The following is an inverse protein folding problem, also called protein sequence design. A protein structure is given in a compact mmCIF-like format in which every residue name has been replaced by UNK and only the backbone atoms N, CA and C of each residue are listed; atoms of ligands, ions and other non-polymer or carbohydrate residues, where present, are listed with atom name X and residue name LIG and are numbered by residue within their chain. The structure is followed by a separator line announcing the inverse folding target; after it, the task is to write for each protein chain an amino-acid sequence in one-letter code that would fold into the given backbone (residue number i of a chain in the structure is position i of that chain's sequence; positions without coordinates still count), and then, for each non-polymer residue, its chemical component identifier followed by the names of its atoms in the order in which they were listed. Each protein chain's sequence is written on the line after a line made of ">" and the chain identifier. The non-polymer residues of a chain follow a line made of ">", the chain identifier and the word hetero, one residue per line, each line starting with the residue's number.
data_IF_829854459467
#
_entry.id   IF_829854459467
#
_cell.length_a   1.000
_cell.length_b   1.000
_cell.length_c   1.000
_cell.angle_alpha   90.00
_cell.angle_beta   90.00
_cell.angle_gamma   90.00
#
_symmetry.space_group_name_H-M   'P 1'
#
loop_
_entity.id
_entity.type
_entity.pdbx_description
1 polymer ?
#
# COMPACT_ATOMS: atom_id res chain seq x y z
N UNK A 1 -10.38 18.68 4.94
CA UNK A 1 -9.59 17.60 5.09
C UNK A 1 -9.09 17.43 3.53
N UNK A 2 -7.94 16.98 3.40
CA UNK A 2 -7.66 16.28 2.25
C UNK A 2 -8.30 15.25 1.78
N UNK A 3 -8.69 14.87 0.55
CA UNK A 3 -9.29 13.49 0.44
C UNK A 3 -8.63 12.37 -0.14
N UNK A 4 -8.50 11.35 0.37
CA UNK A 4 -8.04 10.45 0.63
C UNK A 4 -8.12 9.84 -1.59
N UNK A 5 -8.84 10.04 -1.66
CA UNK A 5 -9.48 9.49 -3.43
C UNK A 5 -9.84 10.58 -3.92
N UNK A 6 -8.68 11.73 -4.51
CA UNK A 6 -9.32 13.18 -5.59
C UNK A 6 -10.27 12.35 -6.50
N UNK A 7 -11.06 13.21 -7.34
CA UNK A 7 -11.85 13.13 -8.56
C UNK A 7 -11.00 12.75 -9.71
N UNK A 8 -9.45 13.51 -9.49
CA UNK A 8 -8.85 12.93 -11.08
C UNK A 8 -8.49 11.06 -10.76
N UNK A 9 -8.15 10.69 -9.29
CA UNK A 9 -8.08 9.38 -9.08
C UNK A 9 -9.06 8.21 -9.74
N UNK A 10 -10.30 8.85 -10.41
CA UNK A 10 -10.99 7.67 -10.35
C UNK A 10 -11.10 7.43 -12.22
N UNK A 11 -11.17 8.32 -12.83
CA UNK A 11 -10.41 8.55 -14.61
C UNK A 11 -9.02 8.11 -14.86
N UNK A 12 -7.88 8.16 -13.57
CA UNK A 12 -6.84 7.80 -13.60
C UNK A 12 -7.13 6.58 -13.22
N UNK A 13 -7.48 5.68 -12.71
CA UNK A 13 -7.87 4.80 -12.48
C UNK A 13 -8.39 3.45 -13.42
N UNK A 14 -9.04 4.02 -14.36
CA UNK A 14 -10.21 3.19 -15.38
C UNK A 14 -9.15 3.29 -16.39
N UNK A 15 -8.43 4.24 -16.97
CA UNK A 15 -7.02 4.23 -17.57
C UNK A 15 -6.31 3.70 -17.25
N UNK A 16 -6.01 3.53 -16.13
CA UNK A 16 -4.45 2.72 -15.81
C UNK A 16 -5.05 1.52 -15.60
N UNK A 17 -6.42 0.45 -15.94
CA UNK A 17 -6.85 -0.56 -15.73
C UNK A 17 -7.04 -1.12 -16.64
N UNK A 18 -7.37 0.46 -18.41
CA UNK A 18 -7.40 0.05 -19.53
C UNK A 18 -6.33 -0.19 -19.89
N UNK A 19 -5.19 0.28 -19.97
CA UNK A 19 -3.61 0.13 -20.30
C UNK A 19 -3.34 -1.22 -19.49
N UNK A 20 -3.17 -1.10 -18.71
CA UNK A 20 -2.75 -2.70 -18.08
C UNK A 20 -3.45 -3.94 -18.55
N UNK A 21 -5.00 -3.66 -18.65
CA UNK A 21 -5.27 -4.95 -19.39
C UNK A 21 -5.26 -5.07 -20.93
N UNK A 22 -5.34 -4.31 -21.45
CA UNK A 22 -4.86 -4.50 -23.30
C UNK A 22 -4.19 -3.19 -23.35
N UNK A 23 -3.36 -2.59 -23.62
CA UNK A 23 -2.14 -1.46 -23.88
C UNK A 23 -1.03 -2.09 -23.81
N UNK A 24 -0.62 -2.88 -22.44
CA UNK A 24 -0.26 -3.62 -22.37
C UNK A 24 0.71 -4.86 -23.01
N UNK A 25 -0.10 -5.74 -23.39
CA UNK A 25 -0.64 -6.79 -24.05
C UNK A 25 -0.47 -6.82 -25.55
N UNK A 26 -0.82 -5.47 -25.91
CA UNK A 26 -0.97 -4.91 -27.37
C UNK A 26 0.64 -4.50 -27.58
N UNK A 27 1.33 -3.80 -26.64
CA UNK A 27 2.26 -2.99 -26.66
C UNK A 27 3.30 -4.43 -26.73
N UNK A 28 3.42 -5.39 -25.41
CA UNK A 28 4.18 -6.53 -25.85
C UNK A 28 4.05 -7.58 -27.09
N UNK A 29 2.95 -7.62 -28.09
CA UNK A 29 2.99 -8.32 -29.14
C UNK A 29 3.23 -7.14 -30.43
N UNK A 30 3.10 -6.04 -30.36
CA UNK A 30 3.62 -5.23 -31.06
C UNK A 30 5.06 -4.87 -31.42
N UNK A 31 5.92 -4.51 -30.12
CA UNK A 31 7.35 -4.23 -30.31
C UNK A 31 8.36 -5.03 -30.51
N UNK A 32 8.17 -5.82 -30.16
CA UNK A 32 9.01 -7.47 -30.88
C UNK A 32 8.61 -7.46 -32.18
N UNK A 33 7.12 -7.76 -32.97
CA UNK A 33 6.97 -7.84 -33.98
C UNK A 33 7.53 -6.21 -34.68
N UNK A 34 7.68 -5.25 -34.54
CA UNK A 34 8.73 -3.83 -35.06
C UNK A 34 10.02 -4.21 -35.44
N UNK A 35 10.33 -4.77 -34.11
CA UNK A 35 11.38 -4.95 -33.79
C UNK A 35 12.12 -5.94 -35.03
N UNK A 36 11.39 -7.00 -35.42
CA UNK A 36 11.98 -8.23 -36.70
C UNK A 36 12.11 -7.41 -37.77
N UNK A 37 10.93 -6.55 -37.74
CA UNK A 37 10.60 -5.68 -39.43
C UNK A 37 11.26 -4.57 -39.41
N UNK A 38 11.87 -3.64 -37.83
CA UNK A 38 13.09 -3.01 -38.65
C UNK A 38 14.72 -3.43 -38.18
N UNK A 39 14.17 -5.14 -37.84
CA UNK A 39 16.12 -5.89 -38.27
C UNK A 39 16.13 -6.77 -39.53
N UNK A 40 14.95 -6.31 -40.22
CA UNK A 40 15.28 -7.32 -41.32
C UNK A 40 14.76 -6.68 -42.90
N UNK A 41 14.28 -5.29 -42.53
CA UNK A 41 13.71 -4.44 -43.45
C UNK A 41 14.61 -3.99 -44.50
N UNK A 42 14.80 -4.45 -45.81
CA UNK A 42 15.86 -3.35 -46.82
C UNK A 42 15.77 -1.85 -46.69
N UNK A 43 14.52 -1.74 -46.16
CA UNK A 43 13.86 -0.14 -46.99
C UNK A 43 13.57 0.77 -45.26
N UNK A 44 14.36 0.06 -44.29
CA UNK A 44 13.88 1.07 -43.40
C UNK A 44 14.47 2.37 -42.80
N UNK A 45 14.14 3.69 -42.76
CA UNK A 45 13.68 4.43 -42.74
C UNK A 45 13.50 5.46 -41.26
N UNK A 46 14.86 6.43 -40.90
CA UNK A 46 15.01 7.02 -39.68
C UNK A 46 13.59 6.97 -38.70
N UNK A 47 12.27 7.10 -39.59
CA UNK A 47 11.37 7.42 -38.79
C UNK A 47 10.81 6.27 -37.90
N UNK A 48 11.48 4.30 -38.18
CA UNK A 48 10.77 3.39 -37.97
C UNK A 48 11.82 3.48 -36.81
N UNK A 49 12.96 3.71 -36.49
CA UNK A 49 13.74 3.69 -35.10
C UNK A 49 13.03 4.94 -34.12
N UNK A 50 12.72 6.22 -34.49
CA UNK A 50 11.81 6.80 -34.18
C UNK A 50 10.36 6.09 -32.88
N UNK A 51 9.45 5.44 -34.35
CA UNK A 51 8.88 4.48 -33.56
C UNK A 51 8.82 3.37 -33.04
N UNK A 52 10.14 2.55 -33.24
CA UNK A 52 10.36 1.10 -32.38
C UNK A 52 10.81 2.00 -30.64
N UNK A 53 11.70 2.43 -30.89
CA UNK A 53 12.34 3.56 -29.76
C UNK A 53 10.79 4.10 -28.76
N UNK A 54 9.73 4.52 -29.31
CA UNK A 54 8.46 5.23 -28.82
C UNK A 54 7.53 3.37 -28.21
N UNK A 55 7.66 2.92 -28.83
CA UNK A 55 6.72 1.37 -28.08
C UNK A 55 7.62 0.81 -26.88
N UNK A 56 8.79 0.73 -27.11
CA UNK A 56 9.46 0.44 -26.19
C UNK A 56 9.28 1.10 -24.81
N UNK A 57 9.80 2.86 -25.06
CA UNK A 57 9.34 3.53 -23.94
C UNK A 57 8.41 3.81 -23.12
N UNK A 58 7.03 3.29 -24.31
CA UNK A 58 5.68 3.26 -23.96
C UNK A 58 5.63 2.13 -23.21
N UNK A 59 5.94 0.66 -23.43
CA UNK A 59 6.24 -0.47 -22.65
C UNK A 59 6.63 0.12 -21.17
N UNK A 60 7.71 0.19 -21.08
CA UNK A 60 8.26 0.45 -19.95
C UNK A 60 8.37 1.61 -18.85
N UNK A 61 8.20 2.95 -19.51
CA UNK A 61 8.12 4.42 -18.73
C UNK A 61 7.38 3.98 -17.57
N UNK A 62 5.95 3.54 -18.10
CA UNK A 62 5.00 3.59 -16.91
C UNK A 62 5.66 3.09 -15.78
N UNK A 63 5.90 2.14 -16.03
CA UNK A 63 6.04 0.83 -14.76
C UNK A 63 7.41 1.21 -14.19
N UNK A 64 8.91 2.21 -14.77
CA UNK A 64 9.74 2.87 -14.26
C UNK A 64 9.44 3.96 -13.31
N UNK A 65 8.15 5.06 -13.77
CA UNK A 65 6.96 5.73 -13.26
C UNK A 65 6.81 5.11 -11.79
N UNK A 66 5.77 4.49 -11.84
CA UNK A 66 5.17 3.95 -10.56
C UNK A 66 6.02 2.79 -9.51
N UNK A 67 7.29 2.86 -10.12
CA UNK A 67 8.45 1.88 -9.01
C UNK A 67 9.00 3.40 -8.29
N UNK A 68 9.27 3.94 -9.18
CA UNK A 68 10.05 5.19 -8.49
C UNK A 68 9.07 5.78 -7.27
N UNK A 69 7.61 5.99 -7.76
CA UNK A 69 7.01 6.48 -6.76
C UNK A 69 6.28 5.46 -5.75
N UNK A 70 6.35 4.44 -6.06
CA UNK A 70 6.06 3.62 -4.44
C UNK A 70 7.40 3.62 -3.49
N UNK A 71 8.87 3.14 -4.30
CA UNK A 71 9.89 3.19 -3.65
C UNK A 71 9.95 4.65 -2.77
N UNK A 72 9.91 5.87 -3.18
CA UNK A 72 9.58 7.35 -2.46
C UNK A 72 8.49 7.09 -1.31
N UNK A 73 7.39 6.37 -1.85
CA UNK A 73 6.59 6.06 -0.55
C UNK A 73 6.87 5.30 0.63
N UNK A 74 7.41 3.46 -0.08
CA UNK A 74 8.10 2.99 0.86
C UNK A 74 8.92 3.67 2.01
N UNK A 75 10.03 4.54 1.56
CA UNK A 75 10.74 5.24 2.37
C UNK A 75 9.99 6.06 3.34
N UNK A 76 8.86 7.12 3.23
CA UNK A 76 8.39 7.43 4.01
C UNK A 76 7.61 6.81 5.18
N UNK A 77 7.08 5.54 4.87
CA UNK A 77 6.19 4.59 5.40
C UNK A 77 7.56 3.95 6.58
N UNK A 78 8.75 3.48 6.31
CA UNK A 78 9.47 3.18 6.93
C UNK A 78 10.10 4.19 8.08
N UNK A 79 10.08 5.30 7.59
CA UNK A 79 10.91 6.60 8.79
C UNK A 79 9.66 6.59 10.04
N UNK A 80 8.33 6.60 9.50
CA UNK A 80 7.18 6.37 10.28
C UNK A 80 7.16 5.18 11.07
N UNK A 81 7.32 4.13 10.76
CA UNK A 81 7.38 2.50 11.35
C UNK A 81 8.65 2.72 12.53
N UNK A 82 9.92 3.03 12.22
CA UNK A 82 10.63 3.59 13.00
C UNK A 82 10.82 4.69 13.93
N UNK A 83 9.80 5.92 13.67
CA UNK A 83 9.47 6.54 14.94
C UNK A 83 8.39 6.20 15.59
N UNK A 84 7.60 5.42 15.23
CA UNK A 84 6.64 4.27 16.33
C UNK A 84 7.44 3.41 17.06
N UNK A 85 7.83 2.95 16.64
CA UNK A 85 9.18 1.78 17.29
C UNK A 85 9.65 2.41 18.29
N UNK A 86 10.24 3.42 18.25
CA UNK A 86 10.99 4.41 19.13
C UNK A 86 10.12 4.83 20.40
N UNK A 87 8.64 4.17 20.44
CA UNK A 87 7.63 4.97 21.61
C UNK A 87 8.01 3.45 22.56
N UNK A 88 8.56 2.66 22.27
CA UNK A 88 8.69 1.33 22.76
C UNK A 88 7.50 0.16 23.06
N UNK A 89 6.43 0.75 22.35
CA UNK A 89 5.14 -0.19 22.70
C UNK A 89 4.28 -0.54 21.48
N UNK A 90 5.13 -0.58 20.43
CA UNK A 90 5.46 -1.74 19.05
C UNK A 90 6.63 -2.44 18.89
N UNK A 91 7.10 -3.53 18.50
CA UNK A 91 8.30 -4.35 18.28
C UNK A 91 7.50 -5.34 17.68
N UNK A 92 7.11 -5.62 16.39
CA UNK A 92 6.75 -6.53 15.27
C UNK A 92 7.83 -7.55 15.40
N UNK A 93 7.79 -9.12 15.18
CA UNK A 93 8.61 -9.70 14.38
C UNK A 93 9.28 -9.48 12.98
N UNK A 94 10.01 -10.17 12.45
CA UNK A 94 10.18 -9.61 11.17
C UNK A 94 8.95 -10.41 10.24
N UNK A 95 8.67 -11.78 10.70
CA UNK A 95 7.38 -12.95 9.92
C UNK A 95 6.79 -12.31 10.16
N UNK A 96 5.93 -11.26 11.18
CA UNK A 96 5.01 -10.60 11.22
C UNK A 96 4.23 -9.24 10.62
N UNK A 97 5.41 -8.62 9.80
CA UNK A 97 5.60 -7.78 8.78
C UNK A 97 4.93 -8.48 7.75
N UNK A 98 3.90 -7.52 6.71
CA UNK A 98 3.19 -7.50 5.72
C UNK A 98 3.63 -6.36 4.86
N UNK A 99 3.77 -6.37 3.91
CA UNK A 99 4.52 -5.07 2.75
C UNK A 99 3.26 -5.20 1.68
N UNK A 100 2.10 -4.91 1.36
CA UNK A 100 1.33 -4.55 -0.34
C UNK A 100 1.67 -3.24 -0.99
N UNK A 101 2.95 -3.59 -1.84
CA UNK A 101 4.10 -2.89 -2.45
C UNK A 101 3.03 -2.08 -3.12
N UNK A 102 2.02 -2.37 -4.37
CA UNK A 102 1.26 -2.28 -4.99
C UNK A 102 0.15 -1.04 -4.13
N UNK A 103 -0.14 -1.52 -2.72
CA UNK A 103 -0.80 -0.32 -2.01
C UNK A 103 -0.45 0.43 -1.45
N UNK A 104 0.78 0.73 -1.45
CA UNK A 104 1.84 1.56 -0.68
C UNK A 104 1.26 1.24 0.82
N UNK A 105 0.79 -0.33 1.41
CA UNK A 105 0.57 -0.25 2.53
C UNK A 105 1.05 -1.27 3.40
N UNK A 106 1.39 -0.97 4.61
CA UNK A 106 2.10 -1.46 5.66
C UNK A 106 1.41 -1.94 7.02
N UNK A 107 1.34 -3.29 7.11
CA UNK A 107 0.76 -4.06 8.31
C UNK A 107 2.07 -4.83 9.01
N UNK A 108 1.88 -4.38 10.53
CA UNK A 108 2.93 -5.14 11.44
C UNK A 108 2.33 -6.18 12.52
N UNK A 109 2.45 -6.87 13.10
CA UNK A 109 2.06 -7.22 14.26
C UNK A 109 2.73 -7.33 15.44
N UNK A 110 2.64 -6.94 16.77
CA UNK A 110 3.05 -7.85 17.45
C UNK A 110 1.94 -8.29 18.61
N UNK A 111 2.45 -9.88 17.92
CA UNK A 111 1.77 -10.55 19.83
C UNK A 111 1.95 -10.70 20.12
N UNK A 112 3.50 -10.00 20.96
CA UNK A 112 4.00 -10.13 22.13
C UNK A 112 3.12 -9.16 23.34
N UNK A 113 3.33 -7.89 22.60
CA UNK A 113 2.17 -6.87 23.09
C UNK A 113 0.93 -6.69 22.73
N UNK A 114 0.61 -7.58 21.91
CA UNK A 114 -0.79 -7.43 21.51
C UNK A 114 -1.31 -6.35 20.46
N UNK A 115 -0.30 -5.48 19.93
CA UNK A 115 -0.36 -4.00 19.42
C UNK A 115 -0.10 -4.28 17.80
N UNK A 116 -0.91 -3.23 17.06
CA UNK A 116 -0.76 -4.04 15.21
C UNK A 116 -0.65 -2.12 14.62
N UNK A 117 0.50 -1.94 13.58
CA UNK A 117 0.29 -0.69 13.23
C UNK A 117 -0.61 -1.23 11.66
N UNK A 118 -1.38 -0.15 11.51
CA UNK A 118 -1.65 0.22 9.90
C UNK A 118 -1.12 0.98 9.16
N UNK A 119 -0.49 1.15 8.06
CA UNK A 119 -0.10 2.44 7.90
C UNK A 119 0.08 2.53 6.20
N UNK A 120 -0.86 3.19 5.01
CA UNK A 120 -1.16 3.74 4.15
C UNK A 120 -1.08 4.99 3.86
N UNK A 121 -0.49 4.78 2.45
CA UNK A 121 -0.58 6.12 1.91
C UNK A 121 -1.72 5.89 0.40
N UNK A 122 -2.56 7.24 0.33
CA UNK A 122 -3.45 7.23 -0.51
C UNK A 122 -2.86 7.91 -0.87
N UNK A 123 -3.46 8.32 -2.75
CA UNK A 123 -3.59 8.95 -3.81
C UNK A 123 -3.61 10.00 -3.89
N UNK A 124 -4.48 10.63 -2.48
CA UNK A 124 -4.52 12.12 -2.05
C UNK A 124 -3.81 12.74 -1.74
N UNK A 125 -2.37 11.93 -1.40
CA UNK A 125 -1.16 12.05 -0.59
C UNK A 125 -1.66 12.84 1.26
N UNK A 126 -2.18 11.48 1.17
CA UNK A 126 -2.75 11.36 2.43
C UNK A 126 -2.29 10.11 2.84
N UNK A 127 -1.85 10.29 4.02
CA UNK A 127 -1.31 9.02 4.69
C UNK A 127 -2.37 8.87 6.67
N UNK A 128 -2.60 7.45 6.42
CA UNK A 128 -3.13 6.92 7.36
C UNK A 128 -2.42 6.06 8.07
N UNK A 129 -1.96 6.22 9.57
CA UNK A 129 -1.12 5.83 11.01
C UNK A 129 -2.01 5.14 11.99
N UNK A 130 -2.25 3.97 11.77
CA UNK A 130 -3.48 3.58 12.53
C UNK A 130 -2.67 2.61 13.49
N UNK A 131 -3.16 3.18 14.90
CA UNK A 131 -2.45 1.85 16.45
C UNK A 131 -3.42 1.13 16.58
N UNK A 132 -3.64 -0.01 16.27
CA UNK A 132 -4.56 -1.20 17.12
C UNK A 132 -4.09 -1.69 18.48
N UNK A 133 -5.10 -1.87 19.25
CA UNK A 133 -4.77 -2.95 20.47
C UNK A 133 -5.54 -4.21 20.44
N UNK A 134 -5.04 -5.35 20.68
CA UNK A 134 -6.20 -6.28 20.71
C UNK A 134 -7.45 -6.56 20.54
N UNK A 135 -8.14 -5.11 21.75
CA UNK A 135 -9.40 -5.20 21.64
C UNK A 135 -10.10 -4.19 20.74
N UNK A 136 -9.56 -3.44 19.76
CA UNK A 136 -9.62 -2.28 19.08
C UNK A 136 -10.41 -2.66 17.65
N UNK A 137 -10.34 -4.23 17.49
CA UNK A 137 -11.13 -4.77 16.07
C UNK A 137 -12.52 -5.09 17.04
N UNK A 138 -13.79 -4.69 16.31
CA UNK A 138 -15.28 -5.73 16.31
C UNK A 138 -15.32 -7.10 15.86
N UNK A 139 -14.90 -7.21 14.93
CA UNK A 139 -14.96 -8.38 14.20
C UNK A 139 -13.99 -8.74 12.48
N UNK A 140 -13.36 -9.65 12.83
CA UNK A 140 -12.70 -10.03 11.63
C UNK A 140 -13.08 -11.30 10.47
N UNK A 141 -13.03 -10.45 9.43
CA UNK A 141 -13.80 -12.27 8.41
C UNK A 141 -12.49 -12.02 7.46
N UNK A 142 -12.76 -13.34 7.03
CA UNK A 142 -11.87 -14.07 5.85
C UNK A 142 -12.84 -14.23 4.74
N UNK A 143 -12.87 -13.67 3.42
CA UNK A 143 -13.17 -14.07 2.18
C UNK A 143 -11.91 -14.37 1.17
N UNK A 144 -11.74 -15.46 0.97
CA UNK A 144 -10.77 -16.27 0.43
C UNK A 144 -9.71 -15.32 0.54
N UNK A 145 -9.15 -14.78 -0.15
CA UNK A 145 -7.75 -14.08 -0.37
C UNK A 145 -7.97 -12.59 0.67
N UNK A 146 -8.70 -12.10 0.90
CA UNK A 146 -9.57 -10.96 1.48
C UNK A 146 -9.67 -11.24 3.01
N UNK A 147 -9.10 -10.58 3.59
CA UNK A 147 -9.30 -9.84 4.84
C UNK A 147 -10.04 -8.51 5.51
N UNK A 148 -11.16 -8.66 5.86
CA UNK A 148 -11.92 -7.60 6.34
C UNK A 148 -11.65 -7.37 7.79
N UNK A 149 -10.88 -6.85 8.62
CA UNK A 149 -11.32 -6.13 9.88
C UNK A 149 -11.67 -4.67 9.87
N UNK A 150 -12.56 -5.39 10.86
CA UNK A 150 -13.75 -3.82 11.20
C UNK A 150 -13.20 -3.11 12.60
N UNK A 151 -13.36 -1.86 12.42
CA UNK A 151 -12.78 -1.10 13.47
C UNK A 151 -14.07 -0.64 14.33
N UNK A 152 -13.84 -0.19 15.45
CA UNK A 152 -14.65 0.96 16.13
C UNK A 152 -14.81 2.44 15.83
N UNK A 153 -13.68 2.42 14.43
CA UNK A 153 -13.55 4.23 13.90
C UNK A 153 -15.37 4.32 13.47
N UNK A 154 -15.57 5.16 13.22
CA UNK A 154 -16.50 5.74 12.75
C UNK A 154 -16.08 6.39 11.48
N UNK A 155 -15.28 6.95 11.20
CA UNK A 155 -14.99 7.29 9.52
C UNK A 155 -13.63 6.05 8.70
N UNK A 156 -13.79 5.15 9.44
CA UNK A 156 -13.08 3.66 8.90
C UNK A 156 -13.56 2.41 9.59
N UNK A 157 -14.96 2.45 9.43
CA UNK A 157 -15.55 1.27 10.02
C UNK A 157 -14.93 -0.03 9.93
N UNK A 158 -14.20 -0.25 8.45
CA UNK A 158 -13.64 -1.43 7.69
C UNK A 158 -12.64 -1.06 6.70
N UNK A 159 -11.03 -1.63 7.40
CA UNK A 159 -9.98 -1.88 6.40
C UNK A 159 -9.71 -3.60 5.65
N UNK A 160 -9.86 -3.25 4.35
CA UNK A 160 -9.68 -4.54 3.16
C UNK A 160 -8.23 -4.48 3.12
N UNK A 161 -7.61 -5.65 3.02
CA UNK A 161 -6.44 -6.45 3.02
C UNK A 161 -6.66 -7.72 2.26
N UNK A 162 -6.11 -7.57 1.22
CA UNK A 162 -5.84 -8.60 -0.16
C UNK A 162 -4.73 -8.91 0.10
N UNK A 163 -4.80 -10.86 0.95
CA UNK A 163 -3.79 -11.12 1.03
C UNK A 163 -3.53 -12.75 1.37
N UNK A 164 -2.46 -13.66 0.68
CA UNK A 164 -2.91 -15.02 0.31
C UNK A 164 -2.88 -15.45 2.08
N UNK A 165 -1.99 -14.98 3.01
CA UNK A 165 -2.38 -15.19 3.99
C UNK A 165 -3.80 -14.67 4.91
N UNK A 166 -4.53 -14.35 4.31
CA UNK A 166 -5.95 -13.85 5.25
C UNK A 166 -6.13 -14.82 6.12
N UNK A 167 -6.53 -16.46 6.07
CA UNK A 167 -7.19 -17.14 7.17
C UNK A 167 -5.52 -17.26 8.17
N UNK A 168 -4.80 -17.30 7.74
CA UNK A 168 -3.49 -17.46 8.92
C UNK A 168 -3.57 -15.89 9.91
N UNK A 169 -3.71 -14.63 9.48
CA UNK A 169 -3.33 -13.62 9.87
C UNK A 169 -4.75 -13.53 11.06
N UNK A 170 -6.45 -13.66 10.22
CA UNK A 170 -7.21 -13.65 11.04
C UNK A 170 -7.40 -14.68 12.82
N UNK A 171 -6.31 -16.17 11.87
CA UNK A 171 -6.28 -16.89 13.63
C UNK A 171 -5.76 -16.70 14.49
N UNK A 172 -4.15 -15.81 13.68
CA UNK A 172 -3.59 -15.06 15.18
C UNK A 172 -4.19 -14.19 15.71
N UNK A 173 -5.04 -13.50 14.79
CA UNK A 173 -5.72 -11.92 15.30
C UNK A 173 -6.45 -12.52 16.49
N UNK A 174 -7.50 -13.32 16.68
CA UNK A 174 -8.50 -14.49 17.54
C UNK A 174 -7.78 -15.24 18.90
N UNK A 175 -6.61 -15.69 18.22
CA UNK A 175 -5.81 -15.81 18.86
C UNK A 175 -4.99 -14.89 20.04
N UNK A 176 -4.80 -13.89 19.64
CA UNK A 176 -4.30 -12.57 20.24
C UNK A 176 -5.41 -11.75 20.91
N UNK A 177 -7.12 -11.56 20.68
CA UNK A 177 -7.61 -11.43 21.03
C UNK A 177 -8.10 -12.06 22.26
N UNK A 178 -8.23 -13.46 22.40
CA UNK A 178 -8.74 -14.53 23.41
C UNK A 178 -6.92 -14.71 24.67
N UNK A 179 -5.58 -13.86 23.95
CA UNK A 179 -5.03 -14.48 25.01
C UNK A 179 -4.89 -13.11 26.68
N UNK A 180 -5.64 -12.78 26.57
CA UNK A 180 -6.22 -11.46 27.67
C UNK A 180 -4.90 -10.68 27.95
N UNK A 181 -4.40 -9.75 27.05
CA UNK A 181 -3.63 -8.50 26.98
C UNK A 181 -4.19 -8.05 28.23
N UNK A 182 -3.48 -6.86 29.24
CA UNK A 182 -3.45 -5.96 30.00
C UNK A 182 -2.69 -4.86 29.53
N UNK A 183 -3.54 -3.97 29.67
CA UNK A 183 -3.30 -2.48 29.07
C UNK A 183 -2.93 -1.41 29.99
N UNK A 184 -1.58 -0.74 30.03
CA UNK A 184 -1.90 0.78 30.70
C UNK A 184 -1.79 1.82 30.20
N UNK A 185 -1.98 2.07 28.69
CA UNK A 185 -1.93 2.70 27.62
C UNK A 185 -2.85 2.35 26.03
N UNK A 186 -3.69 3.17 25.44
CA UNK A 186 -4.30 2.82 24.21
C UNK A 186 -3.42 3.85 23.46
N UNK A 187 -3.22 2.01 22.59
CA UNK A 187 -2.03 2.02 21.07
C UNK A 187 -2.37 3.59 20.31
N UNK A 188 -3.97 3.23 19.84
CA UNK A 188 -3.75 4.47 19.03
C UNK A 188 -3.59 5.59 19.54
N UNK A 189 -4.21 6.34 20.69
CA UNK A 189 -3.27 7.44 20.82
C UNK A 189 -1.89 7.43 21.07
N UNK A 190 -1.31 6.48 21.61
CA UNK A 190 0.36 6.62 21.36
C UNK A 190 0.67 7.14 19.67
N UNK A 191 0.51 6.65 18.80
CA UNK A 191 0.31 6.82 17.79
C UNK A 191 -0.23 8.50 17.38
N UNK A 192 -1.50 8.44 18.06
CA UNK A 192 -2.42 10.15 17.90
C UNK A 192 -1.16 11.05 18.31
N UNK A 193 -0.19 10.77 19.42
CA UNK A 193 0.36 12.22 19.65
C UNK A 193 2.12 12.56 18.94
N UNK A 194 2.16 11.23 18.27
CA UNK A 194 3.12 11.24 17.37
C UNK A 194 2.99 11.73 15.59
N UNK A 195 1.72 11.85 15.71
CA UNK A 195 1.22 12.81 14.72
C UNK A 195 1.88 14.15 14.08
N UNK A 196 2.40 14.73 15.01
CA UNK A 196 2.87 16.21 14.42
C UNK A 196 3.88 16.16 13.56
N UNK A 197 5.27 14.99 14.55
CA UNK A 197 6.08 14.43 14.18
C UNK A 197 6.14 13.63 12.80
N UNK A 198 5.09 12.80 12.71
CA UNK A 198 4.68 12.18 11.38
C UNK A 198 4.78 13.13 10.21
N UNK A 199 3.80 13.80 10.49
CA UNK A 199 3.24 15.19 9.20
C UNK A 199 4.90 15.93 9.03
N UNK A 200 5.39 16.17 9.76
CA UNK A 200 6.50 17.21 9.84
C UNK A 200 7.56 15.98 8.69
N UNK A 201 7.78 14.89 9.24
CA UNK A 201 8.90 13.92 8.72
C UNK A 201 8.23 13.33 7.32
N UNK A 202 7.12 13.11 7.39
CA UNK A 202 6.83 12.89 5.52
C UNK A 202 6.23 13.82 4.73
N UNK A 203 6.25 14.71 5.22
CA UNK A 203 5.22 15.82 4.74
C UNK A 203 3.69 15.73 3.99
N UNK A 204 2.95 14.69 4.64
CA UNK A 204 2.07 14.33 4.42
C UNK A 204 1.10 14.64 5.76
N UNK A 205 -0.45 15.07 5.30
CA UNK A 205 -1.54 15.02 6.45
C UNK A 205 -1.76 13.81 6.39
N UNK A 206 -2.27 13.95 8.18
CA UNK A 206 -2.30 12.23 8.71
C UNK A 206 -3.76 12.73 9.83
N UNK A 207 -5.05 12.00 8.94
CA UNK A 207 -6.11 12.70 9.68
C UNK A 207 -6.32 11.86 10.46
N UNK A 208 -6.69 12.12 12.03
CA UNK A 208 -7.36 11.65 13.46
C UNK A 208 -8.90 10.93 13.01
N UNK A 209 -8.87 9.78 13.36
CA UNK A 209 -9.90 8.92 12.90
C UNK A 209 -11.00 9.09 14.20
N UNK A 210 -12.09 9.27 14.32
CA UNK A 210 -12.95 9.40 15.15
C UNK A 210 -13.97 8.22 14.65
#
# INVERSE_FOLDING_TARGET
>A
MKDRFPKWWLPYYVVRTLFLRFGVITLVLLAPLFTLYVANGDYVIGSDYVFLFSLWFMLFAPFAINYGITKKRKKKILAVIEKIKETGHFNPESTSEGWLFWKSTYLGFDFQQGTFLYVRIYPGNVMDVIGFDAYSLTRTEVEDSKLRLFTRFTSLPMIPIDTGAASSIANHLHAMNNKGYTYNFNFNDVVNKKRAEIESLTGLPVPVLA
#
